data_IF_192735807549
#
_entry.id   IF_192735807549
#
_cell.length_a   1.000
_cell.length_b   1.000
_cell.length_c   1.000
_cell.angle_alpha   90.00
_cell.angle_beta   90.00
_cell.angle_gamma   90.00
#
_symmetry.space_group_name_H-M   'P 1'
#
loop_
_entity.id
_entity.type
_entity.pdbx_description
1 polymer ?
#
# COMPACT_ATOMS: atom_id res chain seq x y z
N UNK A 1 6.02 6.05 10.74
CA UNK A 1 5.33 5.43 9.79
C UNK A 1 3.76 5.15 10.08
N UNK A 2 2.88 5.33 8.70
CA UNK A 2 1.53 5.13 9.20
C UNK A 2 1.11 3.93 8.51
N UNK A 3 0.09 3.67 8.84
CA UNK A 3 -0.46 1.72 8.22
C UNK A 3 -1.67 1.75 7.89
N UNK A 4 -2.67 1.50 7.17
CA UNK A 4 -3.86 1.45 6.97
C UNK A 4 -4.17 -0.21 6.43
N UNK A 5 -5.04 -0.60 7.21
CA UNK A 5 -4.91 -2.35 7.10
C UNK A 5 -6.69 -2.49 6.81
N UNK A 6 -6.94 -4.02 6.47
CA UNK A 6 -8.17 -4.21 6.18
C UNK A 6 -8.73 -3.45 4.98
N UNK A 7 -7.71 -2.74 3.67
CA UNK A 7 -7.92 -2.17 2.69
C UNK A 7 -9.43 -3.74 1.71
N UNK A 8 -10.39 -3.43 1.61
CA UNK A 8 -10.87 -4.22 0.34
C UNK A 8 -9.76 -4.79 -0.80
N UNK A 9 -9.79 -5.79 -1.24
CA UNK A 9 -8.95 -6.21 -2.78
C UNK A 9 -8.53 -5.01 -3.71
N UNK A 10 -10.57 -5.27 -4.03
CA UNK A 10 -10.68 -4.09 -5.04
C UNK A 10 -10.43 -2.27 -4.89
N UNK A 11 -10.27 -1.86 -3.39
CA UNK A 11 -10.20 -0.31 -3.15
C UNK A 11 -8.44 -0.77 -3.27
N UNK A 12 -7.52 -1.20 -3.04
CA UNK A 12 -5.78 -1.55 -2.47
C UNK A 12 -5.87 -1.63 -4.16
N UNK A 13 -5.83 -2.20 -4.80
CA UNK A 13 -6.17 -2.54 -6.79
C UNK A 13 -5.50 -1.22 -7.14
N UNK A 14 -7.20 -0.57 -6.98
CA UNK A 14 -7.07 0.79 -7.38
C UNK A 14 -6.72 1.95 -7.01
N UNK A 15 -5.98 2.05 -5.83
CA UNK A 15 -5.24 3.15 -5.09
C UNK A 15 -3.57 2.60 -5.95
N UNK A 16 -3.39 1.74 -5.89
CA UNK A 16 -1.69 0.84 -6.91
C UNK A 16 -1.93 1.47 -8.37
N UNK A 17 -3.13 1.19 -9.25
CA UNK A 17 -3.41 1.59 -10.46
C UNK A 17 -3.65 3.41 -10.67
N UNK A 18 -4.29 3.60 -9.85
CA UNK A 18 -4.09 5.43 -9.89
C UNK A 18 -2.93 5.62 -9.51
N UNK A 19 -1.75 5.78 -8.81
CA UNK A 19 -0.52 5.49 -8.17
C UNK A 19 0.62 5.87 -9.46
N UNK A 20 -0.18 4.70 -10.36
CA UNK A 20 1.03 4.20 -11.26
C UNK A 20 0.64 5.52 -12.17
N UNK A 21 -0.72 5.79 -12.73
CA UNK A 21 -1.15 6.74 -13.48
C UNK A 21 -0.37 8.07 -13.28
N UNK A 22 -0.25 8.93 -11.48
CA UNK A 22 -0.14 9.76 -11.44
C UNK A 22 1.35 9.77 -11.25
N UNK A 23 2.53 8.56 -11.85
CA UNK A 23 3.77 8.62 -12.19
C UNK A 23 4.83 7.77 -11.14
N UNK A 24 4.07 7.41 -10.47
CA UNK A 24 4.51 6.18 -8.91
C UNK A 24 5.36 4.94 -9.88
N UNK A 25 6.22 4.52 -9.32
CA UNK A 25 6.94 3.89 -10.03
C UNK A 25 7.17 2.49 -9.36
N UNK A 26 6.60 0.77 -9.61
CA UNK A 26 7.19 -0.01 -8.64
C UNK A 26 8.59 -0.26 -8.58
N UNK A 27 9.26 -0.05 -7.88
CA UNK A 27 10.84 -0.09 -7.26
C UNK A 27 10.99 -1.82 -6.54
N UNK A 28 10.21 -2.38 -6.17
CA UNK A 28 10.26 -3.72 -5.97
C UNK A 28 8.52 -4.76 -5.55
N UNK A 29 8.82 -6.00 -6.01
CA UNK A 29 7.85 -6.59 -5.98
C UNK A 29 8.05 -7.56 -5.44
N UNK A 30 6.97 -8.25 -5.07
CA UNK A 30 7.72 -9.36 -4.15
C UNK A 30 7.33 -10.90 -5.36
N UNK A 31 8.34 -12.18 -5.57
CA UNK A 31 7.89 -12.81 -6.52
C UNK A 31 8.13 -14.26 -5.67
N UNK A 32 7.96 -14.43 -4.99
CA UNK A 32 7.91 -15.47 -4.12
C UNK A 32 6.86 -16.72 -4.71
N UNK A 33 6.83 -18.04 -4.66
CA UNK A 33 5.93 -19.09 -5.22
C UNK A 33 4.59 -19.01 -4.78
N UNK A 34 4.60 -18.11 -3.80
CA UNK A 34 3.17 -17.93 -3.17
C UNK A 34 2.53 -16.67 -3.66
N UNK A 35 3.49 -15.78 -3.96
CA UNK A 35 2.85 -14.52 -5.00
C UNK A 35 1.33 -14.54 -5.57
N UNK A 36 0.80 -13.39 -5.52
CA UNK A 36 -0.63 -13.65 -6.03
C UNK A 36 -1.21 -14.76 -5.66
N UNK A 37 -1.55 -15.75 -4.98
CA UNK A 37 -1.65 -16.77 -4.26
C UNK A 37 -2.79 -16.20 -3.07
N UNK A 38 -1.10 -16.38 -2.11
CA UNK A 38 -2.08 -16.48 -0.60
C UNK A 38 -1.21 -14.87 -0.17
N UNK A 39 -0.48 -14.20 -0.89
CA UNK A 39 0.13 -13.24 -0.58
C UNK A 39 1.15 -12.44 -1.71
N UNK A 40 1.21 -11.07 -1.56
CA UNK A 40 1.70 -10.11 -2.43
C UNK A 40 1.82 -9.07 -1.92
N UNK A 41 3.32 -8.44 -2.80
CA UNK A 41 3.75 -7.11 -1.73
C UNK A 41 4.45 -6.34 -3.08
N UNK A 42 4.67 -4.72 -3.05
CA UNK A 42 4.99 -4.16 -3.87
C UNK A 42 5.22 -2.82 -3.11
N UNK A 43 6.55 -2.59 -3.62
CA UNK A 43 6.98 -1.11 -3.02
C UNK A 43 7.02 0.21 -4.35
N UNK A 44 6.08 0.48 -4.14
CA UNK A 44 6.14 2.16 -4.94
C UNK A 44 6.76 3.34 -4.28
N UNK A 45 7.83 3.82 -5.46
CA UNK A 45 8.32 5.30 -5.27
C UNK A 45 8.33 5.78 -6.25
N UNK A 46 8.03 7.54 -5.87
CA UNK A 46 8.18 8.78 -6.87
C UNK A 46 8.93 10.01 -5.61
N UNK A 47 9.65 10.66 -5.91
CA UNK A 47 10.21 11.60 -5.75
C UNK A 47 10.79 11.45 -4.19
N UNK A 48 12.06 10.75 -3.83
CA UNK A 48 12.04 10.25 -2.72
C UNK A 48 11.07 9.65 -1.48
N UNK A 49 9.66 9.33 -1.61
CA UNK A 49 8.99 8.84 -1.17
C UNK A 49 8.77 7.85 -1.65
N UNK A 50 8.06 6.80 -0.57
CA UNK A 50 7.82 5.54 -0.57
C UNK A 50 6.98 5.17 -0.67
N UNK A 51 5.67 4.51 -0.70
CA UNK A 51 4.63 3.59 -0.47
C UNK A 51 4.86 1.99 -0.33
N UNK A 52 4.75 1.08 0.40
CA UNK A 52 4.59 0.17 0.55
C UNK A 52 3.35 -0.96 0.68
N UNK A 53 2.73 -1.36 0.10
CA UNK A 53 1.90 -2.02 -0.33
C UNK A 53 1.72 -3.84 -0.27
N UNK A 54 0.97 -4.34 0.81
CA UNK A 54 1.23 -5.58 1.71
C UNK A 54 -0.44 -6.62 0.92
N UNK A 55 -0.90 -7.11 0.68
CA UNK A 55 -2.17 -8.19 0.49
C UNK A 55 -1.83 -9.65 1.11
N UNK A 56 -2.63 -10.19 1.64
CA UNK A 56 -2.70 -11.31 1.94
C UNK A 56 -4.20 -11.27 1.94
N UNK A 57 -4.79 -13.33 1.95
CA UNK A 57 -6.08 -13.63 1.61
C UNK A 57 -6.73 -13.34 3.28
N UNK A 58 -5.96 -13.10 4.39
CA UNK A 58 -7.04 -13.29 5.48
C UNK A 58 -7.32 -11.92 5.88
N UNK A 59 -6.25 -10.98 5.72
CA UNK A 59 -6.27 -9.24 6.03
C UNK A 59 -6.95 -8.48 4.69
N UNK A 60 -6.97 -8.91 3.67
CA UNK A 60 -6.34 -8.32 1.81
C UNK A 60 -5.69 -7.13 2.07
N UNK A 61 -5.88 -6.08 1.85
CA UNK A 61 -5.14 -4.97 1.56
C UNK A 61 -4.78 -4.24 2.80
N UNK A 62 -3.02 -4.03 3.27
CA UNK A 62 -2.12 -3.31 3.76
C UNK A 62 -1.29 -2.18 3.49
N UNK A 63 -1.87 -0.52 3.53
CA UNK A 63 -0.61 0.66 3.02
C UNK A 63 -0.27 0.99 4.38
N UNK A 64 1.65 1.06 3.79
CA UNK A 64 2.04 1.65 4.53
C UNK A 64 3.24 3.04 4.40
N UNK A 65 3.25 4.08 4.28
CA UNK A 65 3.60 5.07 4.02
C UNK A 65 4.30 6.09 5.44
N UNK A 66 4.80 7.08 4.85
CA UNK A 66 5.34 8.28 5.67
C UNK A 66 4.36 9.00 6.28
N UNK A 67 4.28 9.58 7.23
CA UNK A 67 2.76 10.55 7.29
C UNK A 67 2.33 11.43 6.97
N UNK A 68 3.45 12.45 5.78
CA UNK A 68 2.67 13.14 4.97
C UNK A 68 2.00 12.69 3.48
N UNK A 69 1.78 11.47 3.45
CA UNK A 69 1.33 10.36 2.50
C UNK A 69 -0.03 9.97 3.24
N UNK A 70 0.30 9.80 4.64
CA UNK A 70 -0.94 9.15 4.75
C UNK A 70 -2.00 10.47 5.12
N UNK A 71 -2.15 11.25 4.97
CA UNK A 71 -3.26 12.27 5.02
C UNK A 71 -4.04 12.28 3.93
N UNK A 72 -3.39 12.81 2.61
CA UNK A 72 -3.30 12.87 0.95
C UNK A 72 -4.09 11.36 0.64
N UNK A 73 -3.61 9.96 1.44
CA UNK A 73 -4.41 8.90 0.31
C UNK A 73 -5.33 8.77 1.53
N UNK A 74 -4.91 8.91 2.68
CA UNK A 74 -6.65 8.71 3.74
C UNK A 74 -7.90 9.89 3.12
N UNK A 75 -7.45 11.04 3.07
CA UNK A 75 -8.94 12.26 2.24
C UNK A 75 -9.07 11.16 0.97
N UNK A 76 -7.90 10.91 0.28
CA UNK A 76 -8.56 10.62 -1.56
C UNK A 76 -9.11 9.40 -1.13
N UNK A 77 -9.18 8.63 -0.78
CA UNK A 77 -9.95 7.07 -0.55
C UNK A 77 -10.57 6.65 0.34
N UNK A 78 -10.89 7.38 1.51
CA UNK A 78 -11.66 7.37 2.71
C UNK A 78 -11.18 5.97 3.11
N UNK A 79 -9.42 6.51 3.76
CA UNK A 79 -8.95 5.42 4.01
C UNK A 79 -8.45 5.89 5.56
N UNK A 80 -8.55 4.89 6.28
CA UNK A 80 -8.18 4.90 7.98
C UNK A 80 -6.61 4.96 8.30
N UNK A 81 -5.38 5.83 8.31
CA UNK A 81 -4.33 5.48 8.92
C UNK A 81 -4.14 5.87 10.46
N UNK A 82 -3.25 4.44 11.01
CA UNK A 82 -2.62 4.52 12.50
C UNK A 82 -1.69 4.66 12.19
N UNK A 83 -1.22 5.06 13.61
CA UNK A 83 0.66 4.77 14.12
C UNK A 83 1.10 3.39 14.28
N UNK A 84 1.62 2.97 13.12
CA UNK A 84 2.77 2.17 13.11
C UNK A 84 2.80 1.67 14.38
N UNK A 85 2.49 0.78 15.41
CA UNK A 85 3.08 0.58 16.45
C UNK A 85 4.68 0.11 15.77
N UNK A 86 5.90 1.16 16.45
CA UNK A 86 6.88 0.47 16.68
C UNK A 86 7.28 -0.29 18.02
N UNK A 87 7.37 -1.58 18.09
CA UNK A 87 7.45 -2.45 19.01
C UNK A 87 9.17 -2.70 19.10
#
# INVERSE_FOLDING_TARGET
>A
MKVANCIKTELWNRIIDDLLQAGWSITRKYDGFDAGIDYNAFVLEKDDLKIEFTWDNWFEGEIKCEPQLSETLGLKYAVAFNDSAEG
#
